data_IF_855849184050
#
_entry.id   IF_855849184050
#
_cell.length_a   1.000
_cell.length_b   1.000
_cell.length_c   1.000
_cell.angle_alpha   90.00
_cell.angle_beta   90.00
_cell.angle_gamma   90.00
#
_symmetry.space_group_name_H-M   'P 1'
#
loop_
_entity.id
_entity.type
_entity.pdbx_description
1 polymer ?
#
# COMPACT_ATOMS: atom_id res chain seq x y z
N UNK A 1 4.09 -62.14 33.74
CA UNK A 1 2.47 -62.12 32.54
C UNK A 1 2.07 -61.45 32.85
N UNK A 2 2.83 -59.99 32.55
CA UNK A 2 1.68 -58.52 32.12
C UNK A 2 2.71 -57.86 31.12
N UNK A 3 1.04 -57.89 30.46
CA UNK A 3 1.68 -56.50 29.38
C UNK A 3 0.94 -56.41 28.21
N UNK A 4 -0.07 -57.13 28.08
CA UNK A 4 -0.84 -57.07 26.58
C UNK A 4 -1.88 -55.93 26.80
N UNK A 5 -2.56 -55.70 27.59
CA UNK A 5 -3.48 -55.11 27.65
C UNK A 5 -3.39 -53.49 27.28
N UNK A 6 -2.07 -53.20 27.42
CA UNK A 6 -1.34 -51.65 27.68
C UNK A 6 -1.28 -50.79 26.22
N UNK A 7 -0.75 -52.06 25.39
CA UNK A 7 -0.55 -51.56 23.88
C UNK A 7 -1.35 -51.66 23.39
N UNK A 8 -2.47 -52.55 23.33
CA UNK A 8 -4.08 -52.52 22.63
C UNK A 8 -4.22 -51.21 23.24
N UNK A 9 -4.66 -50.41 24.56
CA UNK A 9 -5.34 -49.03 24.89
C UNK A 9 -4.15 -47.65 24.04
N UNK A 10 -3.37 -47.80 24.08
CA UNK A 10 -2.64 -46.54 23.38
C UNK A 10 -2.37 -47.11 21.86
N UNK A 11 -2.84 -47.97 21.37
CA UNK A 11 -3.08 -47.86 20.11
C UNK A 11 -4.55 -47.63 19.73
N UNK A 12 -5.36 -47.75 19.86
CA UNK A 12 -6.72 -47.05 20.32
C UNK A 12 -6.94 -46.17 20.50
N UNK A 13 -6.03 -45.45 20.97
CA UNK A 13 -6.20 -43.87 21.42
C UNK A 13 -5.32 -42.85 20.31
N UNK A 14 -4.39 -43.96 19.32
CA UNK A 14 -3.73 -43.28 18.70
C UNK A 14 -4.49 -43.34 17.17
N UNK A 15 -5.40 -44.40 16.82
CA UNK A 15 -6.37 -44.31 15.92
C UNK A 15 -7.23 -43.59 16.19
N UNK A 16 -7.84 -43.41 17.06
CA UNK A 16 -9.07 -42.02 16.92
C UNK A 16 -8.47 -41.27 17.28
N UNK A 17 -7.42 -40.87 17.44
CA UNK A 17 -6.80 -38.93 17.25
C UNK A 17 -6.16 -39.09 15.89
N UNK A 18 -5.49 -39.99 15.25
CA UNK A 18 -5.56 -39.96 14.00
C UNK A 18 -6.05 -40.18 12.62
N UNK A 19 -7.95 -40.80 13.23
CA UNK A 19 -9.11 -40.50 12.75
C UNK A 19 -9.84 -38.89 12.83
N UNK A 20 -9.54 -38.17 14.33
CA UNK A 20 -10.10 -36.90 14.46
C UNK A 20 -9.20 -35.78 13.42
N UNK A 21 -8.10 -36.39 13.21
CA UNK A 21 -7.13 -35.48 12.53
C UNK A 21 -7.40 -35.33 10.99
N UNK A 22 -7.41 -36.88 10.23
CA UNK A 22 -8.11 -37.07 9.02
C UNK A 22 -9.87 -36.48 9.02
N UNK A 23 -10.83 -36.73 9.71
CA UNK A 23 -12.14 -36.13 9.37
C UNK A 23 -11.76 -34.60 9.35
N UNK A 24 -10.59 -33.74 10.32
CA UNK A 24 -10.35 -32.16 10.30
C UNK A 24 -10.13 -32.06 9.10
N UNK A 25 -9.27 -32.51 8.76
CA UNK A 25 -8.37 -32.66 7.15
C UNK A 25 -9.49 -32.69 6.11
N UNK A 26 -9.64 -33.68 6.61
CA UNK A 26 -11.27 -33.87 5.38
C UNK A 26 -12.32 -32.62 4.85
N UNK A 27 -12.29 -32.37 6.58
CA UNK A 27 -13.94 -31.56 6.38
C UNK A 27 -13.63 -29.60 6.16
N UNK A 28 -12.28 -29.63 6.60
CA UNK A 28 -11.62 -28.51 6.25
C UNK A 28 -11.32 -28.09 4.37
N UNK A 29 -10.90 -29.64 3.60
CA UNK A 29 -10.69 -29.44 2.48
C UNK A 29 -12.34 -29.28 1.86
N UNK A 30 -12.80 -29.97 2.27
CA UNK A 30 -14.81 -30.09 1.91
C UNK A 30 -15.15 -28.63 1.92
N UNK A 31 -15.00 -27.81 2.91
CA UNK A 31 -15.01 -26.09 2.98
C UNK A 31 -13.94 -25.44 1.83
N UNK A 32 -12.92 -25.50 1.85
CA UNK A 32 -12.75 -25.35 0.87
C UNK A 32 -13.11 -25.13 -0.75
N UNK A 33 -13.70 -26.54 -1.30
CA UNK A 33 -14.28 -26.57 -2.60
C UNK A 33 -15.54 -25.73 -2.44
N UNK A 34 -16.57 -25.82 -1.46
CA UNK A 34 -17.66 -25.35 -1.61
C UNK A 34 -17.42 -23.57 -1.31
N UNK A 35 -16.57 -22.67 -1.83
CA UNK A 35 -16.51 -21.08 -1.11
C UNK A 35 -15.55 -20.79 -2.83
N UNK A 36 -15.23 -21.63 -3.53
CA UNK A 36 -14.48 -21.07 -4.59
C UNK A 36 -15.57 -19.75 -5.22
N UNK A 37 -15.26 -18.50 -5.73
CA UNK A 37 -15.71 -17.55 -6.69
C UNK A 37 -15.06 -17.94 -7.89
N UNK A 38 -15.97 -18.13 -8.32
CA UNK A 38 -15.63 -18.02 -10.38
C UNK A 38 -15.59 -16.37 -10.87
N UNK A 39 -14.47 -16.04 -11.74
CA UNK A 39 -13.85 -14.69 -12.19
C UNK A 39 -14.81 -13.70 -12.45
N UNK A 40 -16.21 -14.05 -12.93
CA UNK A 40 -17.06 -13.24 -12.85
C UNK A 40 -17.84 -12.93 -11.69
N UNK A 41 -18.11 -13.46 -11.14
CA UNK A 41 -18.25 -13.55 -9.41
C UNK A 41 -17.26 -12.04 -8.74
N UNK A 42 -15.89 -12.81 -9.00
CA UNK A 42 -14.63 -11.65 -8.38
C UNK A 42 -15.32 -10.33 -9.04
N UNK A 43 -15.35 -10.09 -10.48
CA UNK A 43 -15.40 -9.31 -11.47
C UNK A 43 -16.82 -8.35 -10.54
N UNK A 44 -17.71 -9.42 -10.55
CA UNK A 44 -18.74 -8.28 -9.91
C UNK A 44 -18.80 -7.60 -8.46
N UNK A 45 -18.16 -8.46 -7.72
CA UNK A 45 -17.46 -8.18 -6.25
C UNK A 45 -16.19 -6.62 -6.39
N UNK A 46 -16.21 -6.48 -7.27
CA UNK A 46 -14.57 -5.57 -7.93
C UNK A 46 -15.65 -4.13 -8.02
N UNK A 47 -16.78 -4.88 -9.12
CA UNK A 47 -17.11 -3.28 -9.46
C UNK A 47 -18.36 -2.72 -8.37
N UNK A 48 -18.42 -3.63 -7.45
CA UNK A 48 -19.74 -3.45 -6.31
C UNK A 48 -18.61 -2.43 -5.26
N UNK A 49 -17.94 -3.13 -5.12
CA UNK A 49 -16.73 -2.65 -4.36
C UNK A 49 -16.34 -1.28 -4.59
N UNK A 50 -16.19 -1.03 -5.93
CA UNK A 50 -16.14 0.49 -6.53
C UNK A 50 -17.21 1.26 -6.66
N UNK A 51 -18.09 0.92 -6.74
CA UNK A 51 -19.42 1.47 -6.13
C UNK A 51 -19.51 1.61 -5.29
N UNK A 52 -19.37 0.99 -3.50
CA UNK A 52 -19.68 1.06 -2.57
C UNK A 52 -18.53 2.72 -1.86
N UNK A 53 -17.48 2.47 -2.43
CA UNK A 53 -16.19 3.12 -2.50
C UNK A 53 -16.35 4.61 -2.80
N UNK A 54 -17.17 4.63 -3.95
CA UNK A 54 -17.49 5.84 -5.19
C UNK A 54 -16.09 6.56 -5.78
N UNK A 55 -15.84 5.38 -6.54
CA UNK A 55 -14.42 5.56 -6.96
C UNK A 55 -15.03 5.48 -8.92
N UNK A 56 -15.15 6.27 -9.27
CA UNK A 56 -15.32 6.92 -10.40
C UNK A 56 -14.34 6.11 -12.16
N UNK A 57 -15.98 5.64 -12.16
CA UNK A 57 -15.53 4.63 -13.39
C UNK A 57 -16.83 5.35 -14.60
N UNK A 58 -15.55 5.51 -15.83
CA UNK A 58 -14.27 5.51 -15.56
C UNK A 58 -13.80 6.42 -14.54
N UNK A 59 -12.10 6.86 -14.39
CA UNK A 59 -11.59 7.74 -13.73
C UNK A 59 -11.81 8.40 -14.88
N UNK A 60 -11.32 10.08 -13.58
CA UNK A 60 -11.07 11.33 -15.00
C UNK A 60 -10.18 11.25 -15.37
N UNK A 61 -10.12 12.34 -16.43
CA UNK A 61 -8.85 12.61 -16.90
C UNK A 61 -7.89 12.93 -16.24
N UNK A 62 -6.43 13.08 -16.52
CA UNK A 62 -5.32 12.82 -15.82
C UNK A 62 -5.26 14.60 -15.67
N UNK A 63 -5.44 15.31 -16.54
CA UNK A 63 -4.76 16.53 -17.26
C UNK A 63 -3.87 16.75 -16.15
N UNK A 64 -2.53 16.36 -16.28
CA UNK A 64 -1.09 16.59 -15.86
C UNK A 64 -0.52 17.72 -15.93
N UNK A 65 0.47 18.26 -15.17
CA UNK A 65 1.03 19.12 -15.43
C UNK A 65 2.20 19.27 -14.38
N UNK A 66 3.43 20.02 -15.03
CA UNK A 66 4.63 20.23 -15.23
C UNK A 66 5.13 21.37 -14.50
N UNK A 67 5.18 21.52 -13.24
CA UNK A 67 5.84 22.78 -13.05
C UNK A 67 7.07 23.29 -12.84
N UNK A 68 8.25 21.99 -12.86
CA UNK A 68 9.71 22.24 -12.54
C UNK A 68 10.12 21.51 -12.85
N UNK A 69 11.28 20.99 -13.28
CA UNK A 69 12.18 19.93 -13.25
C UNK A 69 13.25 19.74 -12.32
N UNK A 70 13.91 19.89 -11.44
CA UNK A 70 15.27 19.92 -10.71
C UNK A 70 16.44 18.77 -10.69
N UNK A 71 17.53 18.84 -10.91
CA UNK A 71 18.55 17.99 -10.65
C UNK A 71 18.90 17.72 -9.31
N UNK A 72 18.86 16.33 -8.97
CA UNK A 72 19.18 16.04 -7.52
C UNK A 72 20.90 15.71 -7.40
N UNK A 73 21.41 15.00 -8.37
CA UNK A 73 22.54 14.50 -8.60
C UNK A 73 22.59 13.73 -9.78
N UNK A 74 23.84 13.20 -10.49
CA UNK A 74 24.20 12.90 -11.97
C UNK A 74 23.22 11.77 -12.46
N UNK A 75 22.47 11.29 -11.40
CA UNK A 75 21.68 9.72 -12.00
C UNK A 75 19.87 10.40 -11.61
N UNK A 76 19.84 11.33 -10.43
CA UNK A 76 18.46 11.33 -10.56
C UNK A 76 17.72 13.18 -10.86
N UNK A 77 16.73 13.31 -11.66
CA UNK A 77 16.16 14.28 -11.35
C UNK A 77 15.06 14.24 -10.35
N UNK A 78 14.01 15.63 -10.23
CA UNK A 78 13.39 15.61 -9.37
C UNK A 78 11.82 16.53 -10.44
N UNK A 79 10.58 16.15 -10.87
CA UNK A 79 9.78 16.57 -11.52
C UNK A 79 8.93 17.17 -10.86
N UNK A 80 8.05 18.22 -10.55
CA UNK A 80 6.92 18.62 -9.90
C UNK A 80 5.98 19.11 -11.02
N UNK A 81 4.69 18.32 -10.06
CA UNK A 81 3.79 17.65 -11.19
C UNK A 81 3.22 17.58 -10.19
N UNK A 82 1.76 18.14 -10.80
CA UNK A 82 0.23 17.61 -10.35
C UNK A 82 -0.36 16.72 -11.37
N UNK A 83 -1.48 15.58 -10.96
CA UNK A 83 -2.38 15.52 -12.10
C UNK A 83 -3.93 15.07 -11.16
N UNK A 84 -5.36 14.85 -11.90
CA UNK A 84 -6.76 15.34 -11.46
C UNK A 84 -6.43 14.13 -10.74
N UNK A 85 -7.47 14.35 -10.11
CA UNK A 85 -8.21 13.18 -9.42
C UNK A 85 -10.14 13.71 -9.53
N UNK A 86 -10.85 12.97 -8.61
CA UNK A 86 -12.15 13.55 -8.27
C UNK A 86 -12.72 14.97 -8.46
N UNK A 87 -13.62 15.64 -9.14
CA UNK A 87 -14.27 16.40 -9.20
C UNK A 87 -13.10 17.26 -10.27
N UNK A 88 -12.38 17.09 -11.06
CA UNK A 88 -10.76 18.00 -10.93
C UNK A 88 -10.10 18.37 -10.01
N UNK A 89 -10.19 17.72 -8.76
CA UNK A 89 -9.18 17.95 -7.82
C UNK A 89 -8.03 17.90 -8.35
N UNK A 90 -6.74 18.94 -7.68
CA UNK A 90 -5.39 18.31 -8.51
C UNK A 90 -4.76 17.65 -6.98
N UNK A 91 -3.71 16.50 -7.71
CA UNK A 91 -2.64 16.20 -6.78
C UNK A 91 -1.23 16.47 -6.78
N UNK A 92 -0.88 17.31 -5.91
CA UNK A 92 0.49 17.64 -6.21
C UNK A 92 1.52 16.33 -6.25
N UNK A 93 2.07 15.88 -6.64
CA UNK A 93 3.12 15.32 -6.75
C UNK A 93 4.86 15.16 -7.13
N UNK A 94 5.61 14.15 -6.35
CA UNK A 94 7.04 14.77 -6.78
C UNK A 94 7.50 13.13 -7.69
N UNK A 95 8.24 13.25 -8.66
CA UNK A 95 8.21 12.39 -9.55
C UNK A 95 10.33 12.11 -9.65
N UNK A 96 10.63 11.30 -8.99
CA UNK A 96 11.61 11.14 -9.05
C UNK A 96 12.23 10.22 -10.34
N UNK A 97 13.10 10.64 -11.80
CA UNK A 97 13.25 10.28 -13.09
C UNK A 97 14.80 10.12 -13.16
N UNK A 98 15.25 8.87 -13.40
CA UNK A 98 16.59 8.64 -14.13
C UNK A 98 17.11 9.84 -14.99
N UNK A 99 18.30 10.29 -14.96
CA UNK A 99 18.94 11.38 -15.61
C UNK A 99 18.79 10.69 -16.92
N UNK A 100 19.63 9.39 -17.50
CA UNK A 100 20.06 8.43 -18.21
C UNK A 100 19.33 7.11 -18.40
N UNK A 101 17.74 6.96 -19.03
CA UNK A 101 16.81 5.87 -18.95
C UNK A 101 17.55 5.30 -20.16
N UNK A 102 17.95 3.83 -20.04
CA UNK A 102 18.20 2.80 -20.97
C UNK A 102 17.45 2.11 -21.21
N UNK A 103 16.24 2.77 -22.45
CA UNK A 103 15.03 2.36 -23.02
C UNK A 103 14.21 2.90 -22.60
N UNK A 104 12.59 1.75 -22.44
CA UNK A 104 11.60 2.12 -21.26
C UNK A 104 11.74 1.38 -20.01
N UNK A 105 11.90 2.18 -18.86
CA UNK A 105 12.05 2.02 -17.26
C UNK A 105 11.12 1.53 -16.84
N UNK A 106 11.14 0.60 -15.87
CA UNK A 106 9.87 0.51 -14.78
C UNK A 106 9.05 1.35 -13.95
N UNK A 107 8.41 1.51 -13.36
CA UNK A 107 7.95 2.71 -12.38
C UNK A 107 7.09 2.38 -11.03
N UNK A 108 7.40 2.77 -9.47
CA UNK A 108 6.93 2.82 -8.51
C UNK A 108 6.01 3.83 -8.17
N UNK A 109 5.06 3.62 -7.64
CA UNK A 109 3.97 4.12 -6.48
C UNK A 109 4.02 4.16 -4.93
N UNK A 110 4.65 5.21 -4.48
CA UNK A 110 4.94 5.31 -3.35
C UNK A 110 3.64 5.88 -3.07
N UNK A 111 2.69 5.26 -1.63
CA UNK A 111 1.25 5.42 -1.01
C UNK A 111 1.93 5.74 0.18
N UNK A 112 1.49 7.15 1.25
CA UNK A 112 1.94 7.45 2.48
C UNK A 112 1.21 7.17 3.24
N UNK A 113 1.74 6.65 4.16
CA UNK A 113 1.29 6.19 5.71
C UNK A 113 -0.11 7.97 6.24
N UNK A 114 -0.10 7.45 7.34
CA UNK A 114 -1.05 8.16 7.89
C UNK A 114 -0.26 9.46 8.29
N UNK A 115 -0.63 10.62 8.32
CA UNK A 115 -0.14 11.43 8.48
C UNK A 115 1.48 12.23 7.77
N UNK A 116 1.45 10.81 6.49
CA UNK A 116 2.67 11.35 5.79
C UNK A 116 2.22 12.08 4.82
N UNK A 117 3.25 12.50 4.33
CA UNK A 117 3.39 13.03 2.42
C UNK A 117 4.30 12.82 1.81
N UNK A 118 4.52 13.37 0.59
CA UNK A 118 6.00 13.23 -0.27
C UNK A 118 7.15 13.86 -0.06
N UNK A 119 7.10 14.48 1.22
CA UNK A 119 8.04 14.93 1.77
C UNK A 119 8.80 14.29 2.78
N UNK A 120 7.62 13.08 3.15
CA UNK A 120 8.09 12.28 4.42
C UNK A 120 9.28 11.42 3.83
N UNK A 121 10.22 11.61 4.84
CA UNK A 121 11.62 10.44 4.92
C UNK A 121 11.65 9.15 3.89
N UNK A 122 10.82 8.14 3.95
CA UNK A 122 10.81 7.22 3.53
C UNK A 122 10.49 7.08 1.92
N UNK A 123 9.47 8.67 2.13
CA UNK A 123 8.88 8.44 0.38
C UNK A 123 10.10 9.16 -0.31
N UNK A 124 11.20 10.18 -0.09
CA UNK A 124 12.27 10.50 -0.50
C UNK A 124 13.58 9.43 -0.71
N UNK A 125 13.68 8.97 0.03
CA UNK A 125 14.90 7.52 0.36
C UNK A 125 14.19 6.90 -0.97
N UNK A 126 13.09 6.13 -0.80
CA UNK A 126 12.67 5.61 -1.68
C UNK A 126 12.59 5.73 -3.12
N UNK A 127 12.15 7.16 -3.64
CA UNK A 127 12.22 7.72 -4.92
C UNK A 127 13.77 7.64 -5.07
N UNK A 128 14.66 8.34 -4.70
CA UNK A 128 16.35 8.41 -4.61
C UNK A 128 16.48 7.12 -4.96
N UNK A 129 16.18 6.27 -4.36
CA UNK A 129 16.74 4.65 -4.23
C UNK A 129 16.43 4.08 -5.53
N UNK A 130 15.22 4.01 -5.57
CA UNK A 130 15.05 3.48 -6.68
C UNK A 130 14.65 4.02 -8.04
N UNK A 131 15.00 5.65 -8.26
CA UNK A 131 15.66 6.26 -9.26
C UNK A 131 17.24 5.76 -9.74
N UNK A 132 17.58 5.67 -8.91
CA UNK A 132 19.31 5.25 -8.73
C UNK A 132 19.50 3.83 -9.59
N UNK A 133 18.33 2.95 -9.34
CA UNK A 133 18.05 1.47 -9.38
C UNK A 133 17.91 1.80 -11.21
N UNK A 134 17.37 2.83 -11.26
CA UNK A 134 16.62 3.14 -12.76
C UNK A 134 15.23 3.42 -13.00
N UNK A 135 14.60 3.02 -12.18
CA UNK A 135 12.63 3.61 -12.26
C UNK A 135 12.64 4.72 -12.00
N UNK A 136 11.06 4.93 -12.95
CA UNK A 136 10.72 6.14 -12.18
C UNK A 136 9.74 6.46 -11.15
N UNK A 137 10.01 6.74 -9.93
CA UNK A 137 9.46 6.79 -8.61
C UNK A 137 8.39 7.72 -8.22
N UNK A 138 6.94 8.39 -8.29
CA UNK A 138 5.96 9.08 -8.03
C UNK A 138 5.92 8.67 -6.42
N UNK A 139 5.23 10.26 -6.06
CA UNK A 139 5.19 10.05 -4.17
C UNK A 139 4.57 11.38 -4.28
N UNK A 140 3.16 11.14 -3.97
CA UNK A 140 2.23 12.87 -3.77
C UNK A 140 1.25 12.34 -2.52
N UNK A 141 1.04 14.00 -1.96
CA UNK A 141 0.29 14.10 -0.83
C UNK A 141 -1.16 13.54 -1.02
N UNK A 142 -1.51 12.74 0.64
CA UNK A 142 -2.77 11.97 0.55
C UNK A 142 -3.69 13.37 0.78
N UNK A 143 -4.85 13.55 0.30
CA UNK A 143 -5.98 14.65 1.02
C UNK A 143 -5.88 15.16 2.56
N UNK A 144 -5.86 16.12 2.69
CA UNK A 144 -5.63 16.47 3.75
C UNK A 144 -4.29 16.75 4.77
N UNK A 145 -3.19 16.77 3.46
CA UNK A 145 -1.77 16.94 3.98
C UNK A 145 -1.17 17.30 3.27
N UNK A 146 -0.10 18.10 4.02
CA UNK A 146 0.86 19.24 2.81
C UNK A 146 0.24 20.03 2.08
N UNK A 147 0.59 20.12 0.49
CA UNK A 147 -0.07 20.75 -0.40
C UNK A 147 -1.10 20.72 -0.57
N UNK A 148 -2.25 19.44 -0.11
CA UNK A 148 -3.52 19.09 0.22
C UNK A 148 -4.40 19.48 1.24
N UNK A 149 -3.85 19.91 2.14
CA UNK A 149 -4.16 20.57 3.67
C UNK A 149 -4.30 22.25 3.67
N UNK A 150 -5.00 23.26 4.19
CA UNK A 150 -5.39 24.20 4.07
C UNK A 150 -4.35 24.86 4.76
N UNK A 151 -3.55 24.49 5.76
CA UNK A 151 -2.49 25.19 6.72
C UNK A 151 -1.06 25.06 5.49
N UNK A 152 -1.03 23.76 4.49
CA UNK A 152 -0.25 23.19 4.27
C UNK A 152 1.09 22.76 5.23
N UNK A 153 0.07 22.17 6.19
CA UNK A 153 1.53 21.13 7.13
C UNK A 153 1.13 19.74 7.18
N UNK A 154 2.55 18.97 7.39
CA UNK A 154 2.27 17.59 6.78
C UNK A 154 1.88 17.36 8.55
N UNK A 155 1.21 16.60 8.38
CA UNK A 155 0.39 15.53 9.71
C UNK A 155 -0.59 16.35 10.20
N UNK A 156 -0.96 17.52 9.12
CA UNK A 156 -2.45 17.95 9.38
C UNK A 156 -3.65 17.26 9.54
N UNK A 157 -3.78 15.85 8.94
CA UNK A 157 -5.09 15.24 9.31
C UNK A 157 -6.42 15.61 8.81
N UNK A 158 -6.17 16.18 8.29
CA UNK A 158 -8.07 17.07 7.54
C UNK A 158 -8.70 16.26 7.35
N UNK A 159 -8.18 15.13 6.71
CA UNK A 159 -9.19 14.03 6.14
C UNK A 159 -9.57 13.02 7.40
N UNK A 160 -8.96 13.38 8.70
CA UNK A 160 -9.36 12.47 9.69
C UNK A 160 -11.17 13.20 10.51
N UNK A 161 -11.42 14.38 10.33
CA UNK A 161 -12.27 15.14 10.67
C UNK A 161 -13.61 14.84 9.77
N UNK A 162 -14.59 14.57 11.09
CA UNK A 162 -15.97 14.87 10.30
C UNK A 162 -16.36 15.38 9.13
N UNK A 163 -17.06 15.22 7.91
CA UNK A 163 -17.38 16.71 7.23
C UNK A 163 -19.24 16.89 7.69
N UNK A 164 -19.39 17.72 7.78
CA UNK A 164 -20.76 18.28 8.37
C UNK A 164 -21.67 17.97 7.07
N UNK A 165 -23.01 16.58 6.86
CA UNK A 165 -23.70 17.24 5.62
C UNK A 165 -23.42 15.26 5.19
N UNK A 166 -21.92 15.22 5.74
CA UNK A 166 -21.79 13.90 4.22
C UNK A 166 -22.24 12.66 5.12
N UNK A 167 -22.98 12.29 4.01
CA UNK A 167 -23.76 11.20 4.65
C UNK A 167 -22.96 9.69 4.51
N UNK A 168 -21.86 9.62 3.42
CA UNK A 168 -21.13 8.84 3.27
C UNK A 168 -19.74 9.22 3.18
N UNK A 169 -19.59 8.49 4.83
CA UNK A 169 -17.94 9.69 5.07
C UNK A 169 -17.04 8.46 4.49
N UNK A 170 -17.25 7.07 4.16
CA UNK A 170 -16.03 6.80 3.31
C UNK A 170 -15.93 6.82 1.74
N UNK A 171 -16.56 7.89 1.40
CA UNK A 171 -15.85 8.79 0.16
C UNK A 171 -14.65 9.18 0.37
N UNK A 172 -14.41 9.85 1.25
CA UNK A 172 -13.37 10.51 1.84
C UNK A 172 -11.93 9.20 1.65
N UNK A 173 -12.31 7.98 1.95
CA UNK A 173 -11.33 6.87 1.67
C UNK A 173 -11.43 6.23 0.12
N UNK A 174 -12.64 6.59 -0.47
CA UNK A 174 -12.66 6.48 -2.05
C UNK A 174 -11.81 7.50 -3.12
N UNK A 175 -11.94 8.24 -2.33
CA UNK A 175 -10.94 9.58 -3.19
C UNK A 175 -9.03 9.25 -2.96
N UNK A 176 -8.60 8.57 -1.80
CA UNK A 176 -7.41 8.69 -1.30
C UNK A 176 -7.02 7.25 -2.39
N UNK A 177 -7.93 6.15 -2.32
CA UNK A 177 -8.21 5.12 -3.08
C UNK A 177 -8.08 5.25 -4.80
N UNK A 178 -8.58 6.29 -5.19
CA UNK A 178 -8.82 6.99 -6.84
C UNK A 178 -7.75 7.62 -6.69
N UNK A 179 -7.05 8.44 -5.83
CA UNK A 179 -5.53 8.87 -6.39
C UNK A 179 -4.36 7.82 -6.16
N UNK A 180 -4.45 7.18 -5.54
CA UNK A 180 -3.26 6.02 -5.65
C UNK A 180 -3.55 5.32 -7.42
N UNK A 181 -4.99 5.14 -7.84
CA UNK A 181 -5.41 4.52 -8.91
C UNK A 181 -4.78 5.45 -10.09
N UNK A 182 -5.21 6.94 -9.86
CA UNK A 182 -4.35 8.27 -10.86
C UNK A 182 -3.09 8.16 -10.94
N UNK A 183 -1.80 7.97 -9.84
CA UNK A 183 -1.04 7.85 -9.31
C UNK A 183 -0.25 6.81 -10.30
N UNK A 184 -0.58 5.46 -10.84
CA UNK A 184 -0.34 4.76 -11.47
C UNK A 184 -1.10 5.01 -12.68
N UNK A 185 -1.85 5.68 -13.44
CA UNK A 185 -2.22 5.94 -14.83
C UNK A 185 -0.95 6.99 -15.37
N UNK A 186 -1.35 7.93 -13.79
CA UNK A 186 0.12 8.92 -14.20
C UNK A 186 1.84 8.35 -14.93
N UNK A 187 1.98 7.30 -13.80
CA UNK A 187 3.11 6.60 -14.44
C UNK A 187 3.23 5.82 -15.82
N UNK A 188 2.40 5.18 -15.54
CA UNK A 188 1.88 4.66 -16.98
C UNK A 188 1.90 5.32 -18.30
N UNK A 189 1.38 6.70 -18.18
CA UNK A 189 0.96 7.57 -19.18
C UNK A 189 2.66 8.27 -19.51
N UNK A 190 3.81 7.76 -18.83
CA UNK A 190 5.13 8.77 -18.95
C UNK A 190 5.51 8.05 -20.19
N UNK A 191 6.57 8.75 -21.39
CA UNK A 191 7.13 7.99 -22.33
C UNK A 191 7.60 7.10 -22.10
N UNK A 192 9.47 7.13 -20.88
CA UNK A 192 9.58 6.17 -20.43
C UNK A 192 9.51 4.95 -20.10
N UNK A 193 7.96 5.28 -18.89
CA UNK A 193 7.56 3.98 -18.45
C UNK A 193 7.11 2.81 -18.98
N UNK A 194 7.72 1.44 -18.80
CA UNK A 194 7.02 0.69 -18.94
C UNK A 194 6.15 0.16 -18.70
N UNK A 195 4.76 0.56 -19.14
CA UNK A 195 3.22 0.28 -18.49
C UNK A 195 3.17 -1.00 -17.62
N UNK A 196 3.83 -2.42 -18.18
CA UNK A 196 3.95 -3.75 -17.85
C UNK A 196 4.86 -3.72 -16.91
N UNK A 197 5.81 -2.71 -16.42
CA UNK A 197 6.57 -3.29 -15.02
C UNK A 197 6.15 -2.00 -14.15
N UNK A 198 5.09 -2.04 -13.55
CA UNK A 198 4.91 -1.07 -12.46
C UNK A 198 4.35 -1.93 -11.30
N UNK A 199 5.18 -1.15 -9.98
CA UNK A 199 4.56 -1.71 -9.03
C UNK A 199 3.83 -0.83 -8.25
N UNK A 200 3.58 -0.69 -6.78
CA UNK A 200 2.87 0.17 -6.26
C UNK A 200 2.89 -0.58 -4.45
N UNK A 201 3.78 0.70 -3.76
CA UNK A 201 4.13 0.06 -2.36
C UNK A 201 3.90 1.09 -1.36
N UNK A 202 3.29 0.62 -0.53
CA UNK A 202 2.49 1.77 0.34
C UNK A 202 2.57 1.28 1.95
N UNK A 203 2.88 2.17 3.00
CA UNK A 203 3.53 2.21 3.92
C UNK A 203 2.24 2.34 5.36
N UNK A 204 1.33 1.61 6.26
CA UNK A 204 0.54 1.84 7.22
C UNK A 204 -0.77 2.19 6.29
N UNK A 205 -1.10 3.20 6.91
CA UNK A 205 -3.00 3.16 6.10
C UNK A 205 -2.23 3.13 4.33
N UNK A 206 -0.82 3.90 3.75
CA UNK A 206 -0.76 3.83 2.33
C UNK A 206 -0.77 2.05 2.31
N UNK A 207 -0.62 1.10 2.75
CA UNK A 207 -0.91 -0.16 2.81
C UNK A 207 -2.11 -0.57 2.50
N UNK A 208 -2.92 -0.31 2.94
CA UNK A 208 -4.13 -0.46 3.11
C UNK A 208 -5.21 0.46 1.86
N UNK A 209 -4.52 1.34 1.57
CA UNK A 209 -5.09 1.86 0.18
C UNK A 209 -4.34 1.26 -0.90
N UNK A 210 -3.44 0.72 -0.42
CA UNK A 210 -2.65 -0.22 -1.86
C UNK A 210 -3.61 -1.08 -2.23
N UNK A 211 -3.60 -2.07 -1.47
CA UNK A 211 -4.50 -2.85 -1.66
C UNK A 211 -5.68 -3.09 -2.03
N UNK A 212 -6.53 -1.55 -1.23
CA UNK A 212 -7.37 -1.69 -1.87
C UNK A 212 -7.57 -1.42 -3.66
N UNK A 213 -7.12 -0.43 -3.65
CA UNK A 213 -6.57 0.51 -5.29
C UNK A 213 -6.19 -0.61 -6.08
N UNK A 214 -5.62 -1.48 -5.72
CA UNK A 214 -4.89 -2.13 -6.72
C UNK A 214 -5.56 -3.54 -6.88
N UNK A 215 -6.45 -4.05 -5.87
CA UNK A 215 -7.90 -5.23 -6.12
C UNK A 215 -8.73 -4.89 -6.83
N UNK A 216 -8.84 -3.58 -6.32
CA UNK A 216 -10.44 -2.87 -7.21
C UNK A 216 -9.57 -2.01 -8.68
N UNK A 217 -8.69 -1.92 -8.81
CA UNK A 217 -8.15 -2.08 -10.60
C UNK A 217 -8.84 -2.31 -11.54
N UNK A 218 -9.15 -1.42 -12.28
CA UNK A 218 -10.80 -1.65 -13.26
C UNK A 218 -9.60 -2.23 -14.24
N UNK A 219 -10.20 -2.26 -15.70
CA UNK A 219 -9.64 -2.59 -17.21
C UNK A 219 -8.82 -0.66 -17.91
N UNK A 220 -9.25 0.33 -17.54
CA UNK A 220 -8.56 1.40 -17.39
C UNK A 220 -7.16 1.31 -17.10
N UNK A 221 -6.90 0.80 -16.06
CA UNK A 221 -5.35 0.81 -15.39
C UNK A 221 -4.67 0.04 -15.96
N UNK A 222 -3.25 0.02 -16.05
CA UNK A 222 -2.40 -0.70 -16.63
C UNK A 222 -2.09 -2.09 -15.56
N UNK A 223 -1.76 -3.54 -15.94
CA UNK A 223 -2.02 -4.24 -15.29
C UNK A 223 -0.89 -4.49 -14.25
N UNK A 224 -0.76 -4.07 -13.06
CA UNK A 224 0.23 -3.74 -11.76
C UNK A 224 0.93 -4.95 -11.39
N UNK A 225 1.74 -4.75 -11.57
CA UNK A 225 3.28 -5.68 -12.08
C UNK A 225 3.47 -6.71 -10.18
N UNK A 226 3.36 -5.36 -9.40
CA UNK A 226 3.89 -6.35 -8.07
C UNK A 226 3.60 -5.17 -6.92
N UNK A 227 3.09 -5.53 -5.40
CA UNK A 227 2.78 -4.78 -4.57
C UNK A 227 3.17 -5.12 -3.44
N UNK A 228 3.97 -3.93 -2.46
CA UNK A 228 4.48 -4.38 -1.50
C UNK A 228 3.63 -3.65 -0.53
N UNK A 229 3.75 -4.23 0.59
CA UNK A 229 2.79 -3.40 1.98
C UNK A 229 3.49 -3.83 2.70
N UNK A 230 3.81 -2.44 3.52
CA UNK A 230 4.65 -2.20 4.87
C UNK A 230 3.88 -1.69 5.90
N UNK A 231 4.39 -2.48 7.03
CA UNK A 231 3.18 -1.86 8.64
C UNK A 231 2.25 -2.15 8.37
N UNK A 232 1.38 -3.21 7.44
CA UNK A 232 -0.13 -3.48 6.92
C UNK A 232 -0.45 -4.87 6.64
N UNK A 233 -0.85 -5.01 5.52
CA UNK A 233 -1.57 -5.98 4.88
C UNK A 233 -2.64 -7.23 5.61
N UNK A 234 -2.72 -6.77 7.37
CA UNK A 234 -3.94 -7.75 7.95
C UNK A 234 -5.60 -6.90 8.13
N UNK A 235 -6.18 -7.59 6.56
CA UNK A 235 -7.66 -6.59 6.78
C UNK A 235 -8.37 -7.39 7.13
N UNK A 236 -8.45 -8.76 7.89
CA UNK A 236 -9.27 -9.44 8.59
C UNK A 236 -9.31 -9.49 10.19
N UNK A 237 -10.41 -10.11 10.91
CA UNK A 237 -11.09 -9.71 12.27
C UNK A 237 -11.50 -9.08 12.77
N UNK A 238 -12.40 -9.38 13.14
CA UNK A 238 -13.41 -8.55 14.38
C UNK A 238 -13.29 -7.71 15.15
N UNK A 239 -12.15 -7.78 16.10
CA UNK A 239 -11.12 -7.10 16.97
C UNK A 239 -9.74 -6.24 15.90
N UNK A 240 -9.58 -6.32 14.88
CA UNK A 240 -8.77 -6.01 14.35
C UNK A 240 -8.82 -4.46 13.94
N UNK A 241 -7.65 -3.97 13.95
CA UNK A 241 -7.24 -2.24 13.71
C UNK A 241 -8.23 -1.63 12.85
N UNK A 242 -8.74 -2.67 12.06
CA UNK A 242 -9.65 -1.67 10.82
C UNK A 242 -11.06 -1.93 11.49
N UNK A 243 -12.14 -2.82 12.42
CA UNK A 243 -13.02 -2.92 12.88
C UNK A 243 -12.75 -2.46 14.40
N UNK A 244 -12.14 -1.40 15.11
CA UNK A 244 -11.65 -1.64 16.66
C UNK A 244 -12.23 -0.09 16.97
N UNK A 245 -13.89 0.42 16.31
CA UNK A 245 -14.56 1.15 16.55
C UNK A 245 -14.03 2.80 16.26
N UNK A 246 -12.62 2.99 16.21
CA UNK A 246 -12.08 4.49 15.06
C UNK A 246 -12.64 4.70 14.16
N UNK A 247 -13.73 5.51 13.88
CA UNK A 247 -14.23 5.67 12.76
C UNK A 247 -13.74 6.69 11.71
N UNK A 248 -12.33 6.51 11.27
CA UNK A 248 -11.32 7.17 10.75
C UNK A 248 -12.30 7.15 9.18
N UNK A 249 -12.65 8.01 8.44
CA UNK A 249 -12.96 8.09 6.94
C UNK A 249 -12.10 7.50 5.92
N UNK A 250 -10.62 8.15 6.56
CA UNK A 250 -9.68 7.28 5.48
C UNK A 250 -9.60 5.92 5.51
N UNK A 251 -9.59 5.37 6.69
CA UNK A 251 -9.78 3.70 6.93
C UNK A 251 -10.46 2.70 7.28
N UNK A 252 -11.45 3.15 8.39
CA UNK A 252 -12.40 1.92 8.58
C UNK A 252 -13.63 2.11 8.16
N UNK A 253 -14.02 3.42 7.82
CA UNK A 253 -15.51 3.78 6.86
C UNK A 253 -15.43 3.20 5.63
N UNK A 254 -14.14 3.01 4.47
CA UNK A 254 -13.78 2.11 3.33
C UNK A 254 -13.51 0.64 3.18
N UNK A 255 -13.10 0.50 5.01
CA UNK A 255 -13.37 -1.29 4.80
C UNK A 255 -14.62 -1.72 5.06
N UNK A 256 -15.34 -0.91 6.16
CA UNK A 256 -16.80 -1.20 6.37
C UNK A 256 -17.69 -1.26 5.53
N UNK A 257 -17.73 -0.44 4.13
CA UNK A 257 -18.32 -0.25 3.01
C UNK A 257 -18.12 -1.88 2.21
N UNK A 258 -17.46 -2.30 2.81
CA UNK A 258 -16.99 -3.94 1.72
C UNK A 258 -17.49 -5.01 2.94
N UNK A 259 -18.18 -4.88 4.07
CA UNK A 259 -19.07 -5.80 4.59
C UNK A 259 -19.93 -6.43 3.69
N UNK A 260 -20.52 -6.20 2.66
CA UNK A 260 -21.16 -6.84 1.56
C UNK A 260 -20.34 -8.12 1.19
N UNK A 261 -19.13 -7.93 1.17
CA UNK A 261 -18.01 -9.62 1.04
C UNK A 261 -18.62 -10.65 1.11
N UNK A 262 -19.19 -11.91 0.71
CA UNK A 262 -19.92 -12.97 1.07
C UNK A 262 -18.50 -13.71 2.77
N UNK A 263 -19.06 -14.34 3.60
CA UNK A 263 -17.87 -14.46 5.02
C UNK A 263 -18.71 -13.90 5.80
N UNK A 264 -19.75 -13.55 6.21
CA UNK A 264 -19.84 -12.93 7.96
C UNK A 264 -18.94 -11.97 8.34
N UNK A 265 -18.94 -10.85 7.48
CA UNK A 265 -17.51 -9.81 7.79
C UNK A 265 -16.43 -9.80 7.49
N UNK A 266 -15.98 -11.47 7.79
CA UNK A 266 -14.73 -11.91 7.86
C UNK A 266 -13.62 -12.23 6.22
N UNK A 267 -14.80 -11.64 5.29
CA UNK A 267 -13.53 -12.07 4.17
C UNK A 267 -13.30 -10.88 3.05
N UNK A 268 -13.67 -10.00 4.05
CA UNK A 268 -12.71 -9.02 3.30
C UNK A 268 -11.57 -8.98 2.51
N UNK A 269 -10.90 -9.36 3.69
CA UNK A 269 -9.22 -9.36 3.04
C UNK A 269 -9.09 -10.52 2.01
N UNK A 270 -9.41 -11.93 2.28
CA UNK A 270 -9.56 -13.00 1.17
C UNK A 270 -9.76 -12.21 0.20
N UNK A 271 -10.94 -12.04 -0.19
CA UNK A 271 -11.74 -11.18 -1.49
C UNK A 271 -10.61 -10.39 -2.26
N UNK A 272 -10.34 -9.27 -1.57
CA UNK A 272 -9.35 -8.65 -1.54
C UNK A 272 -8.14 -8.86 -2.48
N UNK A 273 -7.18 -9.84 -1.43
CA UNK A 273 -6.02 -10.32 -2.10
C UNK A 273 -6.35 -11.75 -3.37
N UNK A 274 -7.21 -12.18 -3.47
CA UNK A 274 -8.20 -12.44 -4.55
C UNK A 274 -8.37 -11.96 -5.97
N UNK A 275 -9.15 -10.65 -5.30
CA UNK A 275 -8.83 -10.03 -6.67
C UNK A 275 -7.20 -9.46 -7.18
N UNK A 276 -6.45 -9.00 -6.14
CA UNK A 276 -5.24 -8.63 -6.12
C UNK A 276 -4.24 -9.66 -6.71
N UNK A 277 -4.40 -10.94 -6.89
CA UNK A 277 -4.22 -12.05 -7.03
C UNK A 277 -3.45 -12.72 -8.42
N UNK A 278 -5.19 -11.66 -8.97
CA UNK A 278 -5.66 -12.24 -10.93
C UNK A 278 -3.96 -11.06 -11.51
N UNK A 279 -3.61 -9.99 -10.64
CA UNK A 279 -2.60 -9.00 -11.55
C UNK A 279 -1.36 -9.34 -11.34
N UNK A 280 -1.08 -9.82 -10.15
CA UNK A 280 0.52 -9.96 -9.66
C UNK A 280 0.75 -10.45 -8.11
N UNK A 281 1.80 -10.96 -8.11
CA UNK A 281 2.61 -11.25 -6.52
C UNK A 281 1.92 -9.72 -5.52
N UNK A 282 1.79 -10.04 -4.07
CA UNK A 282 2.25 -9.24 -2.92
C UNK A 282 2.92 -9.54 -1.98
N UNK A 283 3.87 -8.78 -1.51
CA UNK A 283 5.19 -8.73 -0.35
C UNK A 283 4.10 -8.17 0.34
N UNK A 284 4.07 -8.66 1.90
CA UNK A 284 3.75 -8.07 2.74
C UNK A 284 5.08 -8.01 3.99
N UNK A 285 5.48 -6.65 4.49
CA UNK A 285 6.85 -6.89 5.49
C UNK A 285 6.54 -5.42 6.97
N UNK A 286 6.76 -6.59 7.59
CA UNK A 286 5.91 -5.80 9.04
C UNK A 286 6.65 -6.54 10.22
N UNK A 287 6.95 -5.51 10.96
CA UNK A 287 8.18 -6.00 12.29
C UNK A 287 7.36 -6.85 13.28
N UNK A 288 8.02 -7.41 13.97
CA UNK A 288 7.77 -8.33 15.37
C UNK A 288 7.01 -7.82 16.52
N UNK A 289 7.35 -6.43 16.02
CA UNK A 289 7.10 -5.55 17.30
C UNK A 289 5.68 -4.00 16.87
N UNK A 290 5.55 -4.55 15.76
CA UNK A 290 4.55 -3.85 15.03
C UNK A 290 3.25 -4.00 15.77
N UNK A 291 2.80 -3.27 16.83
CA UNK A 291 1.91 -3.11 18.05
C UNK A 291 0.12 -2.53 17.03
N UNK A 292 0.37 -1.72 16.25
CA UNK A 292 -0.66 -1.81 15.13
C UNK A 292 -0.72 -3.20 14.05
N UNK A 293 0.01 -3.95 14.01
CA UNK A 293 -0.38 -5.11 12.90
C UNK A 293 -0.44 -6.13 13.98
N UNK A 294 0.14 -6.17 14.94
CA UNK A 294 0.45 -8.07 15.48
C UNK A 294 -0.29 -7.76 16.97
N UNK A 295 -1.69 -7.08 17.13
CA UNK A 295 -2.09 -6.68 17.71
C UNK A 295 -2.88 -8.01 18.75
N UNK A 296 -2.62 -9.00 18.35
CA UNK A 296 -3.04 -10.53 18.61
C UNK A 296 -1.98 -11.30 18.64
N UNK A 297 -0.86 -11.14 18.22
CA UNK A 297 0.18 -12.13 18.49
C UNK A 297 0.24 -13.08 17.21
N UNK A 298 0.05 -13.01 16.34
CA UNK A 298 -0.52 -14.04 14.98
C UNK A 298 0.34 -14.04 14.03
N UNK A 299 1.09 -12.91 13.93
CA UNK A 299 2.40 -13.08 13.29
C UNK A 299 1.91 -13.77 11.90
N UNK A 300 2.85 -14.69 11.43
CA UNK A 300 2.75 -15.05 10.78
C UNK A 300 1.90 -16.46 10.56
N UNK A 301 1.12 -16.89 11.79
CA UNK A 301 -0.10 -17.78 11.78
C UNK A 301 -1.35 -17.10 10.85
N UNK A 302 -1.38 -15.47 11.23
CA UNK A 302 -2.47 -15.26 10.66
C UNK A 302 -2.35 -14.60 9.28
N UNK A 303 -1.11 -14.62 8.41
CA UNK A 303 -0.99 -15.02 7.10
C UNK A 303 -1.06 -16.59 5.85
N UNK A 304 -0.59 -17.63 7.37
CA UNK A 304 -0.65 -18.72 6.92
C UNK A 304 -2.56 -18.81 6.63
N UNK A 305 -3.33 -18.47 7.53
CA UNK A 305 -4.86 -18.63 7.25
C UNK A 305 -5.20 -17.80 6.12
N UNK A 306 -4.92 -16.47 6.12
CA UNK A 306 -5.20 -15.81 4.92
C UNK A 306 -5.37 -16.63 3.35
N UNK A 307 -3.28 -17.11 3.69
CA UNK A 307 -2.93 -18.06 2.03
C UNK A 307 -4.35 -18.92 1.70
N UNK A 308 -4.76 -19.73 3.00
CA UNK A 308 -5.57 -20.47 3.14
C UNK A 308 -6.87 -20.36 2.39
N UNK A 309 -7.41 -19.37 3.18
CA UNK A 309 -8.34 -18.59 2.56
C UNK A 309 -8.39 -17.87 1.04
N UNK A 310 -7.64 -17.36 0.89
CA UNK A 310 -7.61 -16.72 -0.52
C UNK A 310 -7.47 -18.64 -1.54
N UNK A 311 -7.14 -19.15 -1.34
CA UNK A 311 -6.47 -20.31 -2.18
C UNK A 311 -8.50 -20.65 -2.41
N UNK A 312 -8.58 -21.08 -1.05
CA UNK A 312 -10.53 -21.12 -1.13
C UNK A 312 -11.50 -20.58 -1.77
N UNK A 313 -10.80 -19.15 -1.84
CA UNK A 313 -11.58 -18.08 -2.44
C UNK A 313 -11.27 -18.50 -4.36
N UNK A 314 -10.76 -18.46 -4.86
CA UNK A 314 -9.86 -18.74 -5.77
C UNK A 314 -9.83 -20.05 -6.55
N UNK A 315 -9.56 -21.14 -6.06
CA UNK A 315 -9.32 -22.53 -6.17
C UNK A 315 -7.78 -22.55 -6.55
N UNK A 316 -6.93 -21.88 -6.26
CA UNK A 316 -5.78 -21.43 -6.93
C UNK A 316 -5.07 -20.88 -5.48
N UNK A 317 -3.32 -21.35 -5.77
CA UNK A 317 -2.43 -21.37 -4.78
C UNK A 317 -1.24 -20.21 -5.75
N UNK A 318 -1.78 -19.50 -6.86
CA UNK A 318 -1.10 -18.48 -7.13
C UNK A 318 -1.14 -16.71 -6.71
N UNK A 319 0.10 -16.53 -6.70
CA UNK A 319 0.10 -15.30 -6.04
C UNK A 319 -0.39 -14.99 -5.04
N UNK A 320 -0.40 -15.42 -3.66
CA UNK A 320 -0.42 -15.75 -3.05
C UNK A 320 -0.06 -14.50 -2.21
N UNK A 321 -0.15 -13.74 -1.33
CA UNK A 321 0.98 -12.98 -0.55
C UNK A 321 1.64 -13.78 0.16
N UNK A 322 2.97 -13.64 0.17
CA UNK A 322 4.46 -13.48 0.85
C UNK A 322 4.53 -12.34 1.91
N UNK A 323 5.22 -12.72 2.71
CA UNK A 323 5.93 -12.66 3.68
C UNK A 323 6.83 -12.19 4.65
N UNK A 324 7.73 -11.20 4.87
CA UNK A 324 9.09 -10.87 5.65
C UNK A 324 8.65 -10.32 7.13
N UNK A 325 9.28 -10.79 7.84
CA UNK A 325 9.19 -10.13 9.38
C UNK A 325 11.04 -9.75 9.80
N UNK A 326 10.64 -8.47 10.18
CA UNK A 326 11.91 -8.19 10.82
C UNK A 326 11.49 -8.03 12.51
N UNK A 327 13.11 -9.04 12.84
CA UNK A 327 13.01 -9.27 14.14
C UNK A 327 13.21 -7.47 15.14
N UNK A 328 12.58 -7.57 16.05
CA UNK A 328 12.35 -5.90 16.79
C UNK A 328 12.25 -4.69 16.22
N UNK A 329 11.78 -4.85 15.55
CA UNK A 329 11.16 -3.48 14.42
C UNK A 329 9.74 -3.76 14.69
N UNK A 330 8.89 -2.41 15.01
CA UNK A 330 7.86 -1.25 15.23
C UNK A 330 7.21 -1.56 13.46
N UNK A 331 6.00 -0.06 14.22
CA UNK A 331 5.60 0.32 12.64
C UNK A 331 6.47 1.24 12.15
N UNK A 332 6.87 0.57 10.94
CA UNK A 332 8.14 0.93 9.46
C UNK A 332 8.02 0.63 8.56
N UNK A 333 8.25 1.28 7.90
CA UNK A 333 8.43 1.37 6.39
C UNK A 333 9.48 0.53 5.67
N UNK A 334 9.24 -0.60 5.05
CA UNK A 334 10.66 -1.56 4.81
C UNK A 334 10.64 -1.37 3.47
N UNK A 335 10.34 -0.36 2.23
CA UNK A 335 10.35 -1.34 1.11
C UNK A 335 11.65 -0.44 0.41
N UNK A 336 12.82 0.16 1.41
CA UNK A 336 13.87 0.24 0.87
C UNK A 336 15.24 -0.67 1.55
N UNK A 337 14.42 -1.89 1.85
CA UNK A 337 15.20 -2.86 2.70
C UNK A 337 16.44 -3.73 1.48
N UNK A 338 17.17 -3.90 1.84
CA UNK A 338 17.69 -5.22 0.80
C UNK A 338 16.90 -6.31 0.33
N UNK A 339 16.38 -7.56 1.27
CA UNK A 339 15.15 -8.22 1.19
C UNK A 339 14.17 -7.36 -0.27
N UNK A 340 13.91 -6.16 0.26
CA UNK A 340 12.43 -5.82 -0.51
C UNK A 340 13.08 -5.16 -1.65
N UNK A 341 14.01 -4.56 -2.01
CA UNK A 341 15.01 -4.49 -3.42
C UNK A 341 15.37 -5.65 -4.47
N UNK A 342 15.47 -6.57 -3.84
CA UNK A 342 15.68 -8.11 -4.22
C UNK A 342 14.40 -8.54 -4.93
N UNK A 343 13.50 -8.51 -4.22
CA UNK A 343 12.06 -8.60 -4.26
C UNK A 343 11.66 -8.04 -5.60
N UNK A 344 11.44 -7.03 -5.12
CA UNK A 344 11.22 -5.76 -6.26
C UNK A 344 12.01 -6.16 -7.93
N UNK A 345 13.61 -6.05 -8.02
CA UNK A 345 14.24 -6.41 -8.88
C UNK A 345 13.30 -7.40 -9.89
N UNK A 346 13.76 -8.70 -8.82
CA UNK A 346 12.55 -10.18 -9.33
C UNK A 346 11.63 -9.77 -10.27
N UNK A 347 10.67 -8.50 -9.65
CA UNK A 347 9.34 -8.23 -10.21
C UNK A 347 9.68 -7.27 -11.50
N UNK A 348 10.53 -6.20 -11.74
CA UNK A 348 10.29 -5.00 -12.25
C UNK A 348 11.76 -5.27 -13.56
N UNK A 349 12.77 -5.72 -12.87
CA UNK A 349 14.32 -6.02 -13.44
C UNK A 349 14.57 -4.72 -14.11
N UNK A 350 15.29 -3.73 -12.53
CA UNK A 350 15.65 -2.76 -12.32
C UNK A 350 17.40 -2.65 -13.62
N UNK A 351 16.98 -1.85 -14.58
CA UNK A 351 18.15 -1.68 -15.35
C UNK A 351 19.40 -1.43 -14.57
N UNK A 352 19.82 -1.03 -13.88
CA UNK A 352 20.75 -0.06 -13.67
C UNK A 352 21.12 -1.27 -11.96
N UNK A 353 20.70 -2.29 -11.82
CA UNK A 353 21.11 -3.06 -10.83
C UNK A 353 21.25 -4.32 -11.23
N UNK A 354 21.68 -5.17 -10.38
CA UNK A 354 21.99 -6.84 -10.50
C UNK A 354 21.31 -7.19 -9.15
N UNK A 355 20.94 -8.22 -9.08
CA UNK A 355 20.86 -9.16 -7.62
C UNK A 355 22.31 -8.78 -7.27
N UNK A 356 23.03 -9.59 -7.38
CA UNK A 356 24.75 -9.64 -7.26
C UNK A 356 24.65 -8.08 -6.19
N UNK A 357 24.84 -6.83 -6.90
CA UNK A 357 24.88 -5.41 -6.55
C UNK A 357 24.23 -5.24 -5.63
N UNK A 358 22.63 -5.58 -5.22
CA UNK A 358 21.86 -5.50 -4.23
C UNK A 358 22.45 -6.20 -3.02
N UNK A 359 23.05 -7.12 -3.20
CA UNK A 359 23.27 -7.91 -2.27
C UNK A 359 24.79 -7.39 -1.51
N UNK A 360 25.11 -6.58 -2.46
CA UNK A 360 26.49 -6.29 -2.21
C UNK A 360 26.62 -4.96 -1.31
N UNK A 361 25.37 -4.17 -1.47
CA UNK A 361 25.29 -3.01 -1.34
C UNK A 361 25.18 -2.84 0.37
N UNK A 362 26.01 -1.97 1.05
CA UNK A 362 26.05 -1.26 2.52
C UNK A 362 24.65 -1.05 2.73
N UNK A 363 24.60 -1.55 3.88
CA UNK A 363 23.06 -0.62 4.85
C UNK A 363 23.40 0.48 5.51
N UNK A 364 22.23 1.60 5.91
CA UNK A 364 22.50 2.64 6.64
C UNK A 364 20.76 2.31 7.65
N UNK A 365 21.16 2.38 8.88
CA UNK A 365 19.47 2.80 9.55
C UNK A 365 19.32 4.65 9.08
N UNK A 366 17.61 4.20 8.72
CA UNK A 366 16.78 4.82 8.22
C UNK A 366 17.27 6.28 9.55
N UNK A 367 17.43 6.47 10.63
CA UNK A 367 17.60 7.32 11.31
C UNK A 367 18.88 8.10 11.27
N UNK A 368 20.10 7.36 11.05
CA UNK A 368 21.38 8.03 10.60
C UNK A 368 20.98 8.61 9.45
N UNK A 369 20.89 8.11 8.87
CA UNK A 369 20.59 8.83 6.86
C UNK A 369 19.96 9.96 7.84
N UNK A 370 18.76 10.02 8.35
CA UNK A 370 18.05 11.26 8.14
C UNK A 370 18.67 12.74 9.28
N UNK A 371 19.71 11.84 9.93
CA UNK A 371 20.33 12.75 11.49
C UNK A 371 21.37 13.40 10.26
N UNK A 372 21.93 12.88 9.12
CA UNK A 372 22.84 13.03 8.06
C UNK A 372 22.61 14.10 7.30
N UNK A 373 21.83 13.83 6.92
CA UNK A 373 20.61 14.95 5.73
C UNK A 373 19.53 16.22 6.07
N UNK A 374 19.56 16.07 7.41
CA UNK A 374 18.58 16.93 7.78
C UNK A 374 17.34 17.09 7.21
N UNK A 375 16.90 15.55 6.81
CA UNK A 375 15.51 15.63 6.06
C UNK A 375 14.62 15.51 7.37
N UNK A 376 13.47 15.84 7.36
CA UNK A 376 12.53 16.03 8.42
C UNK A 376 11.93 14.45 8.79
N UNK A 377 12.00 14.45 9.93
CA UNK A 377 11.02 13.28 10.66
C UNK A 377 10.29 13.59 11.35
N UNK A 378 9.40 12.69 11.64
CA UNK A 378 8.07 12.87 12.44
C UNK A 378 8.07 12.31 13.66
N UNK A 379 7.91 13.31 14.48
CA UNK A 379 7.68 12.96 15.92
C UNK A 379 7.78 11.37 16.43
N UNK A 380 6.88 10.93 15.74
CA UNK A 380 6.14 9.49 15.67
C UNK A 380 7.38 8.30 15.48
N UNK A 381 8.43 8.81 14.43
CA UNK A 381 9.33 7.94 14.18
C UNK A 381 10.29 7.99 14.66
N UNK A 382 10.41 8.98 15.63
CA UNK A 382 12.28 9.45 16.19
C UNK A 382 11.92 8.72 17.37
N UNK A 383 10.79 8.47 18.16
CA UNK A 383 10.79 7.51 19.42
C UNK A 383 11.03 6.06 19.17
N UNK A 384 10.80 5.22 18.17
CA UNK A 384 10.96 4.02 17.67
C UNK A 384 12.26 3.60 17.32
N UNK A 385 13.49 4.14 17.20
CA UNK A 385 14.76 4.02 16.58
C UNK A 385 15.90 3.63 17.90
N UNK A 386 14.58 2.60 19.00
CA UNK A 386 15.91 2.17 19.60
C UNK A 386 16.40 1.08 19.76
N UNK A 387 16.22 0.07 18.65
CA UNK A 387 16.44 -0.89 18.72
C UNK A 387 16.86 -1.75 17.16
N UNK A 388 17.81 -1.63 16.52
CA UNK A 388 17.74 -2.16 15.06
C UNK A 388 17.85 -1.25 13.80
N UNK A 389 16.08 -0.47 13.99
CA UNK A 389 15.71 0.39 12.93
C UNK A 389 15.85 -0.64 11.73
N UNK A 390 14.83 0.11 10.75
CA UNK A 390 15.30 -0.64 9.30
C UNK A 390 16.48 -0.28 9.03
N UNK A 391 17.16 -1.12 8.28
CA UNK A 391 18.24 -1.06 7.47
C UNK A 391 18.09 -1.13 5.69
N UNK A 392 18.30 -0.11 5.65
CA UNK A 392 17.99 0.98 4.26
C UNK A 392 18.87 0.18 3.79
N UNK A 393 18.98 0.32 2.12
CA UNK A 393 20.23 0.02 1.15
C UNK A 393 20.77 1.27 1.58
N UNK A 394 22.58 1.37 1.31
CA UNK A 394 23.30 2.58 1.09
C UNK A 394 23.69 3.08 0.44
N UNK A 395 23.22 4.04 -0.15
CA UNK A 395 24.08 4.76 -1.71
C UNK A 395 24.76 6.39 -1.30
N UNK A 396 24.68 6.35 -0.14
CA UNK A 396 25.17 7.44 -0.14
C UNK A 396 23.91 8.69 -0.29
N UNK A 397 22.82 8.56 -0.46
CA UNK A 397 21.50 9.23 -0.94
C UNK A 397 22.10 10.82 -0.62
N UNK A 398 21.67 11.66 -1.05
CA UNK A 398 21.31 12.94 -0.31
C UNK A 398 19.83 13.50 0.06
N UNK A 399 19.76 14.03 0.55
CA UNK A 399 18.68 15.09 1.53
C UNK A 399 17.68 15.94 0.43
N UNK A 400 16.72 16.12 0.14
CA UNK A 400 15.95 17.02 -0.24
C UNK A 400 15.57 17.94 0.79
N UNK A 401 14.88 18.91 1.00
CA UNK A 401 14.39 20.64 1.60
C UNK A 401 12.76 19.95 1.05
N UNK A 402 12.32 20.30 2.01
CA UNK A 402 10.79 20.84 2.04
C UNK A 402 10.51 21.62 0.65
N UNK A 403 11.09 22.81 0.55
CA UNK A 403 11.12 23.74 -0.82
C UNK A 403 11.23 23.07 -2.00
N UNK A 404 12.36 22.10 -1.82
CA UNK A 404 12.77 20.80 -3.25
C UNK A 404 11.73 20.30 -3.33
N UNK A 405 10.83 19.73 -2.50
CA UNK A 405 9.45 18.85 -2.58
C UNK A 405 8.51 19.34 -2.73
N UNK A 406 8.33 20.79 -2.65
CA UNK A 406 6.87 21.69 -2.88
C UNK A 406 6.42 21.97 -4.05
N UNK A 407 5.90 20.99 -4.69
CA UNK A 407 5.30 20.80 -6.20
C UNK A 407 4.49 21.67 -6.81
N UNK A 408 3.95 22.33 -6.01
CA UNK A 408 2.99 23.45 -6.52
C UNK A 408 3.21 25.21 -5.86
N UNK A 409 3.83 25.98 -7.05
CA UNK A 409 4.60 27.33 -7.12
C UNK A 409 3.45 28.06 -6.19
N UNK A 410 4.06 28.74 -4.79
CA UNK A 410 3.21 28.94 -3.92
C UNK A 410 1.71 29.83 -4.34
N UNK A 411 2.50 31.36 -5.40
CA UNK A 411 1.55 32.11 -5.57
C UNK A 411 0.27 31.75 -6.37
N UNK A 412 0.43 30.37 -6.97
CA UNK A 412 -0.20 29.33 -7.42
C UNK A 412 -1.70 28.78 -7.01
N UNK A 413 -0.79 28.11 -5.70
CA UNK A 413 -1.72 27.31 -4.64
C UNK A 413 -2.55 28.48 -3.88
N UNK A 414 -1.96 29.88 -3.31
CA UNK A 414 -2.80 30.67 -2.95
C UNK A 414 -3.50 31.35 -3.55
N UNK A 415 -3.10 31.44 -5.10
CA UNK A 415 -4.82 31.65 -5.79
C UNK A 415 -5.91 31.24 -5.38
N UNK A 416 -5.97 30.17 -5.39
CA UNK A 416 -6.91 28.78 -5.43
C UNK A 416 -6.61 27.36 -4.79
N UNK A 417 -6.33 27.77 -3.52
CA UNK A 417 -6.35 26.39 -2.89
C UNK A 417 -7.48 25.37 -2.72
N UNK A 418 -8.57 25.64 -3.06
CA UNK A 418 -9.32 24.61 -3.25
C UNK A 418 -9.28 23.85 -4.47
N UNK A 419 -8.60 24.35 -4.95
CA UNK A 419 -7.84 22.89 -6.44
C UNK A 419 -7.13 21.84 -5.61
N UNK A 420 -6.96 22.20 -4.42
CA UNK A 420 -5.94 20.95 -4.00
C UNK A 420 -6.47 20.08 -2.38
N UNK A 421 -7.37 21.39 -2.00
CA UNK A 421 -7.49 20.90 -0.46
C UNK A 421 -9.13 19.87 -0.22
N UNK A 422 -9.80 19.71 0.62
CA UNK A 422 -11.09 18.79 1.22
C UNK A 422 -12.50 20.37 0.95
N UNK A 423 -11.89 21.57 1.04
CA UNK A 423 -12.68 22.52 0.93
C UNK A 423 -13.14 22.58 -0.36
N UNK A 424 -12.32 22.66 -1.58
CA UNK A 424 -13.08 22.10 -2.67
C UNK A 424 -13.64 21.08 -2.88
N UNK A 425 -13.55 19.75 -2.65
CA UNK A 425 -13.98 18.57 -2.94
C UNK A 425 -15.50 18.66 -2.51
N UNK A 426 -15.59 19.13 -0.94
CA UNK A 426 -16.68 18.90 -0.27
C UNK A 426 -17.92 19.21 -1.07
N UNK A 427 -18.10 20.48 -1.21
CA UNK A 427 -19.49 20.70 -2.12
C UNK A 427 -19.62 20.01 -3.10
N UNK A 428 -19.33 18.88 -4.26
CA UNK A 428 -18.92 18.82 -5.01
C UNK A 428 -19.63 16.80 -4.42
N UNK A 429 -19.25 16.08 -3.38
CA UNK A 429 -19.46 15.24 -2.64
C UNK A 429 -21.03 15.48 -1.66
N UNK A 430 -21.08 16.32 -1.42
CA UNK A 430 -22.73 16.59 -1.26
C UNK A 430 -23.36 16.61 -2.44
N UNK A 431 -23.27 17.44 -3.01
CA UNK A 431 -24.25 17.54 -4.33
C UNK A 431 -24.47 16.47 -4.67
N UNK A 432 -23.40 15.25 -4.55
CA UNK A 432 -23.42 14.06 -5.45
C UNK A 432 -24.49 12.77 -4.69
N UNK A 433 -24.83 13.64 -3.45
CA UNK A 433 -25.66 12.41 -2.64
C UNK A 433 -26.71 13.22 -2.02
N UNK A 434 -27.05 14.49 -2.96
CA UNK A 434 -28.23 14.86 -3.05
C UNK A 434 -28.90 14.32 -4.17
N UNK A 435 -28.89 13.51 -4.94
CA UNK A 435 -29.21 12.94 -6.15
C UNK A 435 -29.49 11.02 -6.02
#
# INVERSE_FOLDING_TARGET
>A
MTSSASLASFLRVLCVKASALAFAFLSSQAKLHAQSLTHAQLEQLRVRANQALFIDSPLPPLASHTFATLPVNDNVRIEHVTFATQFGMRVPAIVYVPTHPRGKVPAIVVVNGHGGDKSSWYAVYTGLLYATAGAVVVTYDPIGEFERSITRASEAGEHDKPIPGLKHPERVGGLMIEDVQQAVRYAASRPEVDPTRIAVVGYSMGSFHTILATALAGPQLPKIRAVVLSGGGNLDGKDQYWDSGRTLNCQSGPYRALDFFPGDGDARGPILYALRARSGPTLVMNGTEDHLITTFNELEPFFVNLRNRIAAVTGSRTNLPETIWYENVGHRPSFMTRAAAIWLDLQLHFPNWTIAQIEAFPTVRAADWVTQTGVRISKGYIVEQKEGGIQALDLHLPGLTREQLTAVPLDLWQKDPTLYTLPGWIPHALAAEAH
#
